data_IF_899252411838
#
_entry.id   IF_899252411838
#
_cell.length_a   1.000
_cell.length_b   1.000
_cell.length_c   1.000
_cell.angle_alpha   90.00
_cell.angle_beta   90.00
_cell.angle_gamma   90.00
#
_symmetry.space_group_name_H-M   'P 1'
#
loop_
_entity.id
_entity.type
_entity.pdbx_description
1 polymer ?
#
# COMPACT_ATOMS: atom_id res chain seq x y z
N UNK A 1 36.54 -18.60 51.29
CA UNK A 1 36.45 -16.86 50.02
C UNK A 1 35.58 -17.66 49.05
N UNK A 2 34.19 -18.00 49.05
CA UNK A 2 33.91 -18.67 47.70
C UNK A 2 32.66 -16.82 47.12
N UNK A 3 33.45 -17.00 45.41
CA UNK A 3 33.56 -15.99 44.80
C UNK A 3 32.00 -16.49 43.65
N UNK A 4 30.80 -15.84 44.07
CA UNK A 4 29.39 -16.48 43.64
C UNK A 4 29.38 -15.36 42.02
N UNK A 5 29.75 -16.01 40.80
CA UNK A 5 29.19 -15.57 39.63
C UNK A 5 27.65 -15.47 39.49
N UNK A 6 27.46 -13.92 39.92
CA UNK A 6 25.85 -14.17 39.52
C UNK A 6 25.39 -14.62 37.71
N UNK A 7 24.40 -14.75 37.47
CA UNK A 7 24.21 -14.82 36.17
C UNK A 7 23.66 -13.83 35.49
N UNK A 8 24.19 -13.34 34.35
CA UNK A 8 23.94 -11.70 33.73
C UNK A 8 22.76 -12.33 32.98
N UNK A 9 21.24 -11.43 33.46
CA UNK A 9 20.18 -11.24 32.95
C UNK A 9 20.00 -10.93 31.61
N UNK A 10 19.43 -12.16 30.86
CA UNK A 10 19.96 -11.55 29.59
C UNK A 10 18.10 -10.95 29.77
N UNK A 11 18.07 -9.47 29.32
CA UNK A 11 16.52 -8.74 29.12
C UNK A 11 16.60 -8.90 28.08
N UNK A 12 15.95 -9.42 27.44
CA UNK A 12 15.32 -9.68 26.05
C UNK A 12 13.94 -8.98 25.77
N UNK A 13 14.61 -7.36 25.38
CA UNK A 13 13.46 -6.57 24.49
C UNK A 13 13.06 -7.33 24.08
N UNK A 14 11.26 -7.17 24.16
CA UNK A 14 10.41 -7.56 23.32
C UNK A 14 9.51 -5.96 22.47
N UNK A 15 9.87 -6.46 20.98
CA UNK A 15 9.64 -5.15 20.20
C UNK A 15 8.22 -5.64 19.61
N UNK A 16 7.41 -5.09 19.58
CA UNK A 16 6.16 -5.10 19.02
C UNK A 16 5.97 -3.93 17.89
N UNK A 17 5.54 -4.43 17.23
CA UNK A 17 5.80 -3.84 15.64
C UNK A 17 3.99 -4.08 15.68
N UNK A 18 3.21 -2.62 15.44
CA UNK A 18 1.86 -2.71 15.48
C UNK A 18 1.53 -1.98 13.96
N UNK A 19 1.37 -2.97 13.12
CA UNK A 19 0.78 -3.04 11.35
C UNK A 19 -0.46 -2.82 11.30
N UNK A 20 -1.24 -1.82 10.79
CA UNK A 20 -2.29 -1.47 10.41
C UNK A 20 -3.07 -0.18 10.83
N UNK A 21 -4.07 0.06 9.84
CA UNK A 21 -5.35 1.15 10.38
C UNK A 21 -6.24 0.77 11.23
N UNK A 22 -6.43 -0.38 11.75
CA UNK A 22 -7.15 -1.00 12.50
C UNK A 22 -7.02 -0.77 14.02
N UNK A 23 -6.54 0.02 14.38
CA UNK A 23 -5.89 0.01 15.76
C UNK A 23 -5.54 1.45 16.00
N UNK A 24 -6.73 2.18 16.30
CA UNK A 24 -6.10 3.64 17.08
C UNK A 24 -4.94 3.66 17.67
N UNK A 25 -4.15 4.32 17.03
CA UNK A 25 -2.94 5.14 17.58
C UNK A 25 -3.06 5.92 19.00
N UNK A 26 -4.39 6.56 19.34
CA UNK A 26 -4.29 7.02 20.38
C UNK A 26 -4.85 5.81 21.58
N UNK A 27 -5.41 4.57 21.05
CA UNK A 27 -5.99 3.70 22.13
C UNK A 27 -4.20 2.80 22.63
N UNK A 28 -3.71 2.35 21.34
CA UNK A 28 -2.05 2.36 21.42
C UNK A 28 -1.74 3.11 22.59
N UNK A 29 -1.49 4.37 22.17
CA UNK A 29 -0.54 5.48 23.17
C UNK A 29 -0.87 5.13 24.68
N UNK A 30 -2.62 5.22 24.77
CA UNK A 30 -3.41 4.63 26.11
C UNK A 30 -2.77 3.81 26.63
N UNK A 31 -3.63 2.90 26.28
CA UNK A 31 -2.61 1.27 26.57
C UNK A 31 -1.14 1.48 27.68
N UNK A 32 -0.33 1.60 26.17
CA UNK A 32 1.19 2.03 26.46
C UNK A 32 1.33 2.87 27.83
N UNK A 33 0.78 4.18 27.76
CA UNK A 33 0.61 4.66 29.05
C UNK A 33 0.51 4.30 30.72
N UNK A 34 -0.58 3.36 30.21
CA UNK A 34 -1.41 2.54 31.59
C UNK A 34 -0.32 1.89 31.54
N UNK A 35 0.70 0.78 31.31
CA UNK A 35 1.25 -0.13 31.41
C UNK A 35 2.80 -0.01 31.67
N UNK A 36 3.13 0.99 32.86
CA UNK A 36 4.81 0.92 33.02
C UNK A 36 5.61 1.31 32.02
N UNK A 37 5.17 1.86 31.11
CA UNK A 37 6.18 2.44 29.40
C UNK A 37 6.58 3.67 29.79
N UNK A 38 7.99 3.66 30.76
CA UNK A 38 8.21 5.36 30.78
C UNK A 38 8.58 5.92 29.49
N UNK A 39 7.85 7.14 28.97
CA UNK A 39 8.16 8.00 28.22
C UNK A 39 9.35 8.03 27.60
N UNK A 40 9.05 7.25 26.32
CA UNK A 40 10.68 7.36 25.50
C UNK A 40 11.00 6.02 25.07
N UNK A 41 10.74 5.01 25.20
CA UNK A 41 10.40 3.26 24.64
C UNK A 41 9.48 3.48 23.37
N UNK A 42 8.55 4.36 22.52
CA UNK A 42 8.20 4.34 21.65
C UNK A 42 8.34 5.07 20.61
N UNK A 43 8.84 4.25 19.10
CA UNK A 43 8.66 5.71 18.28
C UNK A 43 7.91 5.50 17.38
N UNK A 44 7.31 6.68 17.03
CA UNK A 44 6.35 6.76 15.77
C UNK A 44 7.17 6.75 14.67
N UNK A 45 6.73 5.78 14.13
CA UNK A 45 7.47 5.22 12.69
C UNK A 45 5.91 5.19 11.37
N UNK A 46 5.99 6.71 10.80
CA UNK A 46 5.22 6.62 9.57
C UNK A 46 5.57 6.60 8.33
N UNK A 47 5.60 5.62 7.72
CA UNK A 47 6.54 5.69 6.23
C UNK A 47 5.07 5.68 5.47
N UNK A 48 4.57 6.75 5.35
CA UNK A 48 3.45 7.02 4.50
C UNK A 48 4.35 6.93 3.39
N UNK A 49 5.19 6.03 2.65
CA UNK A 49 5.88 6.05 1.49
C UNK A 49 5.00 5.92 0.15
N UNK A 50 5.49 6.93 -1.04
CA UNK A 50 4.57 6.28 -2.50
C UNK A 50 5.11 6.46 -3.33
N UNK A 51 5.25 5.36 -4.34
CA UNK A 51 5.60 5.35 -5.76
C UNK A 51 4.93 6.53 -6.33
N UNK A 52 5.46 7.75 -6.32
CA UNK A 52 5.58 8.53 -7.08
C UNK A 52 6.66 8.71 -8.58
N UNK A 53 7.53 7.73 -8.12
CA UNK A 53 8.43 7.82 -9.21
C UNK A 53 8.90 6.53 -9.89
N UNK A 54 8.58 6.14 -10.97
CA UNK A 54 8.48 5.08 -11.65
C UNK A 54 10.10 4.23 -12.02
N UNK A 55 11.47 4.98 -11.40
CA UNK A 55 12.38 4.11 -10.63
C UNK A 55 12.38 3.75 -9.97
N UNK A 56 11.38 4.17 -9.11
CA UNK A 56 11.76 3.60 -6.97
C UNK A 56 10.67 2.81 -7.06
N UNK A 57 9.44 2.72 -8.06
CA UNK A 57 8.22 1.48 -8.30
C UNK A 57 9.33 0.48 -8.68
N UNK A 58 10.34 0.37 -9.80
CA UNK A 58 10.66 -0.60 -10.35
C UNK A 58 11.62 -1.29 -9.38
N UNK A 59 12.53 -0.53 -9.13
CA UNK A 59 13.90 -0.98 -8.16
C UNK A 59 12.93 -1.93 -7.09
N UNK A 60 11.38 -1.36 -6.41
CA UNK A 60 10.88 -2.51 -5.65
C UNK A 60 10.47 -3.94 -5.94
N UNK A 61 10.10 -3.16 -7.97
CA UNK A 61 9.51 -4.67 -8.12
C UNK A 61 10.66 -5.82 -8.89
N UNK A 62 12.23 -5.69 -8.94
CA UNK A 62 12.98 -5.83 -9.26
C UNK A 62 13.66 -6.42 -8.12
N UNK A 63 13.14 -6.39 -6.61
CA UNK A 63 13.79 -7.80 -5.49
C UNK A 63 12.48 -8.80 -5.82
N UNK A 64 11.21 -8.39 -6.71
CA UNK A 64 10.42 -9.86 -6.31
C UNK A 64 10.20 -10.54 -7.80
N UNK A 65 10.43 -9.91 -9.24
CA UNK A 65 10.39 -10.53 -10.04
C UNK A 65 11.21 -11.10 -10.66
N UNK A 66 11.35 -12.29 -11.00
CA UNK A 66 12.91 -12.84 -11.51
C UNK A 66 13.18 -12.03 -13.01
N UNK A 67 14.60 -11.95 -12.40
CA UNK A 67 15.34 -11.48 -13.41
C UNK A 67 15.26 -11.12 -15.31
N UNK A 68 14.71 -12.36 -15.63
CA UNK A 68 14.62 -12.56 -16.88
C UNK A 68 13.45 -11.88 -17.49
N UNK A 69 12.34 -11.50 -16.73
CA UNK A 69 11.16 -11.10 -16.72
C UNK A 69 11.58 -9.80 -17.79
N UNK A 70 12.38 -9.17 -16.96
CA UNK A 70 13.16 -7.73 -17.58
C UNK A 70 13.25 -7.64 -19.18
N UNK A 71 13.71 -8.55 -19.64
CA UNK A 71 14.40 -9.25 -20.60
C UNK A 71 13.50 -9.07 -21.42
N UNK A 72 12.09 -9.02 -21.44
CA UNK A 72 10.78 -9.17 -22.33
C UNK A 72 10.86 -7.53 -22.91
N UNK A 73 10.44 -7.76 -24.19
CA UNK A 73 10.15 -6.54 -24.63
C UNK A 73 8.67 -6.25 -24.40
N UNK A 74 7.98 -6.72 -24.32
CA UNK A 74 6.66 -6.63 -23.79
C UNK A 74 6.63 -6.39 -22.10
N UNK A 75 7.62 -6.29 -21.48
CA UNK A 75 7.46 -6.03 -20.51
C UNK A 75 7.49 -4.53 -19.73
N UNK A 76 7.80 -3.99 -20.87
CA UNK A 76 8.27 -2.42 -20.84
C UNK A 76 6.77 -1.68 -20.47
N UNK A 77 5.52 -2.43 -21.44
CA UNK A 77 4.51 -1.77 -21.81
C UNK A 77 3.76 -2.33 -20.38
N UNK A 78 3.87 -3.19 -19.59
CA UNK A 78 3.37 -3.52 -18.62
C UNK A 78 4.14 -2.76 -17.39
N UNK A 79 5.15 -2.27 -17.44
CA UNK A 79 5.91 -1.34 -16.29
C UNK A 79 4.87 0.05 -16.11
N UNK A 80 4.93 0.56 -17.40
CA UNK A 80 4.53 1.54 -18.02
C UNK A 80 2.82 1.84 -17.03
N UNK A 81 2.00 0.66 -17.65
CA UNK A 81 0.83 0.32 -17.02
C UNK A 81 0.78 0.26 -15.36
N UNK A 82 1.80 -0.53 -14.84
CA UNK A 82 1.80 -0.85 -13.35
C UNK A 82 2.01 0.47 -12.67
N UNK A 83 3.19 1.29 -13.39
CA UNK A 83 3.48 2.73 -12.82
C UNK A 83 1.94 3.65 -12.99
N UNK A 84 1.65 3.96 -14.25
CA UNK A 84 0.43 4.37 -14.19
C UNK A 84 -0.78 4.31 -13.56
N UNK A 85 -0.95 3.20 -13.13
CA UNK A 85 -2.72 2.27 -12.31
C UNK A 85 -2.03 2.43 -10.49
N UNK A 86 -1.11 1.94 -10.95
CA UNK A 86 0.09 1.81 -8.94
C UNK A 86 0.56 2.57 -8.37
N UNK A 87 0.68 3.73 -9.03
CA UNK A 87 1.77 4.90 -8.47
C UNK A 87 0.89 5.18 -7.37
N UNK A 88 1.44 6.01 -6.42
CA UNK A 88 1.16 6.43 -4.83
C UNK A 88 0.99 5.41 -3.78
N UNK A 89 0.44 4.94 -3.33
CA UNK A 89 0.85 4.14 -2.06
C UNK A 89 1.35 2.68 -2.60
N UNK A 90 2.51 2.29 -1.60
CA UNK A 90 2.81 1.39 -1.84
C UNK A 90 2.23 0.37 -1.72
N UNK A 91 1.33 0.39 -1.11
CA UNK A 91 0.12 -1.22 -0.90
C UNK A 91 -0.34 -1.90 -2.01
N UNK A 92 -0.76 -0.61 -3.18
CA UNK A 92 -1.22 -0.91 -4.43
C UNK A 92 -0.51 -1.88 -5.44
N UNK A 93 0.62 -1.57 -5.22
CA UNK A 93 2.13 -2.25 -5.91
C UNK A 93 2.27 -3.52 -5.17
N UNK A 94 2.55 -3.57 -4.13
CA UNK A 94 2.92 -4.76 -3.22
C UNK A 94 1.78 -5.72 -3.05
N UNK A 95 0.61 -5.43 -3.20
CA UNK A 95 -0.89 -6.43 -3.74
C UNK A 95 -1.06 -7.02 -4.72
N UNK A 96 -0.62 -6.20 -6.10
CA UNK A 96 -0.53 -6.82 -7.40
C UNK A 96 0.96 -7.76 -7.09
N UNK A 97 1.82 -7.62 -6.83
CA UNK A 97 3.13 -8.57 -6.31
C UNK A 97 2.24 -9.60 -6.06
N UNK A 98 1.93 -9.81 -5.03
CA UNK A 98 1.52 -10.77 -4.30
C UNK A 98 0.27 -11.97 -4.97
N UNK A 99 -0.36 -11.04 -5.79
CA UNK A 99 -1.47 -11.88 -7.01
C UNK A 99 -0.06 -12.50 -8.02
N UNK A 100 0.53 -11.62 -8.91
CA UNK A 100 1.70 -11.89 -9.66
C UNK A 100 2.07 -13.13 -8.84
N UNK A 101 2.56 -13.34 -7.64
CA UNK A 101 3.37 -14.42 -6.83
C UNK A 101 2.32 -15.61 -7.43
N UNK A 102 0.91 -15.51 -6.63
CA UNK A 102 -0.15 -16.64 -6.36
C UNK A 102 0.04 -17.51 -8.03
N UNK A 103 -0.55 -16.02 -9.53
CA UNK A 103 -0.47 -16.32 -10.18
C UNK A 103 1.10 -17.30 -11.08
N UNK A 104 2.11 -17.05 -10.37
CA UNK A 104 3.24 -17.94 -10.74
C UNK A 104 4.01 -16.75 -12.08
N UNK A 105 3.70 -15.90 -11.88
CA UNK A 105 4.37 -15.30 -12.79
C UNK A 105 3.60 -15.16 -14.29
N UNK A 106 2.23 -15.56 -14.95
CA UNK A 106 2.19 -15.38 -15.75
C UNK A 106 0.32 -14.72 -16.24
N UNK A 107 0.46 -14.40 -17.48
CA UNK A 107 0.05 -13.36 -18.25
C UNK A 107 -0.42 -12.33 -16.90
N UNK A 108 0.68 -11.22 -16.94
CA UNK A 108 1.02 -10.05 -15.81
C UNK A 108 0.19 -9.22 -16.40
N UNK A 109 -0.38 -8.76 -17.39
CA UNK A 109 -1.20 -7.66 -17.73
C UNK A 109 -2.62 -8.28 -17.71
N UNK A 110 -3.38 -9.01 -17.63
CA UNK A 110 -4.14 -10.20 -17.46
C UNK A 110 -4.54 -9.67 -16.21
N UNK A 111 -3.43 -9.95 -15.28
CA UNK A 111 -3.50 -10.11 -13.69
C UNK A 111 -3.86 -8.39 -13.33
N UNK A 112 -3.03 -7.98 -14.16
CA UNK A 112 -3.02 -6.20 -13.71
C UNK A 112 -4.63 -5.41 -14.11
N UNK A 113 -4.94 -6.16 -15.00
CA UNK A 113 -6.58 -5.64 -15.25
C UNK A 113 -7.67 -6.11 -14.52
N UNK A 114 -7.61 -7.19 -14.04
CA UNK A 114 -8.50 -8.03 -13.12
C UNK A 114 -8.16 -7.26 -12.24
N UNK A 115 -7.02 -7.36 -11.37
CA UNK A 115 -6.19 -6.50 -10.41
C UNK A 115 -7.29 -5.04 -10.44
N UNK A 116 -7.06 -4.24 -11.03
CA UNK A 116 -7.56 -2.98 -11.48
C UNK A 116 -9.42 -3.02 -11.06
N UNK A 117 -9.95 -3.87 -11.97
CA UNK A 117 -10.99 -4.05 -11.87
C UNK A 117 -11.65 -4.55 -10.27
N UNK A 118 -10.96 -5.66 -9.64
CA UNK A 118 -11.33 -5.79 -8.25
C UNK A 118 -11.03 -4.86 -7.63
N UNK A 119 -10.05 -3.44 -7.83
CA UNK A 119 -9.95 -2.86 -7.06
C UNK A 119 -11.24 -1.58 -6.90
N UNK A 120 -11.36 -1.34 -8.20
CA UNK A 120 -12.10 -0.16 -8.31
C UNK A 120 -13.62 -0.13 -9.26
N UNK A 121 -13.71 -1.38 -9.42
CA UNK A 121 -15.20 -1.86 -10.16
C UNK A 121 -15.66 -1.40 -11.06
N UNK A 122 -13.97 -0.98 -11.80
CA UNK A 122 -14.59 -1.39 -13.34
C UNK A 122 -13.49 -1.89 -14.55
N UNK A 123 -13.58 -1.78 -15.76
CA UNK A 123 -12.83 -2.28 -16.15
C UNK A 123 -11.83 -1.48 -17.15
N UNK A 124 -10.47 -1.40 -17.13
CA UNK A 124 -9.44 -0.59 -17.76
C UNK A 124 -9.66 -0.56 -19.11
N UNK A 125 -9.92 0.75 -20.13
CA UNK A 125 -9.57 0.77 -21.28
C UNK A 125 -8.82 0.56 -22.09
N UNK A 126 -7.60 0.27 -20.95
CA UNK A 126 -5.86 0.87 -21.95
C UNK A 126 -5.72 -1.03 -22.16
N UNK A 127 -6.30 -2.01 -21.56
CA UNK A 127 -6.09 -3.38 -22.08
C UNK A 127 -7.25 -4.01 -23.31
N UNK A 128 -7.04 -4.41 -23.56
CA UNK A 128 -7.70 -5.25 -25.53
C UNK A 128 -7.09 -6.79 -25.75
N UNK A 129 -6.74 -7.43 -24.63
CA UNK A 129 -6.19 -8.88 -24.85
C UNK A 129 -7.38 -9.73 -23.92
N UNK A 130 -7.48 -10.73 -24.77
CA UNK A 130 -8.30 -12.21 -24.09
C UNK A 130 -8.00 -11.95 -22.28
N UNK A 131 -8.87 -12.24 -21.56
CA UNK A 131 -9.10 -12.63 -20.18
C UNK A 131 -9.26 -13.79 -20.10
N UNK A 132 -8.42 -14.43 -19.51
CA UNK A 132 -8.26 -15.87 -19.30
C UNK A 132 -7.26 -16.24 -17.95
N UNK A 133 -7.75 -15.90 -16.53
CA UNK A 133 -7.49 -16.09 -15.28
C UNK A 133 -7.95 -17.36 -14.78
N UNK A 134 -6.74 -18.54 -15.42
CA UNK A 134 -7.29 -19.35 -14.20
C UNK A 134 -6.08 -19.48 -12.98
N UNK A 135 -6.74 -19.93 -12.32
CA UNK A 135 -6.34 -19.62 -10.94
C UNK A 135 -7.38 -19.38 -9.55
N UNK A 136 -7.17 -19.91 -7.89
CA UNK A 136 -7.54 -19.95 -7.32
C UNK A 136 -6.55 -18.91 -6.56
N UNK A 137 -7.44 -17.23 -7.17
CA UNK A 137 -6.15 -16.21 -6.79
C UNK A 137 -7.28 -15.18 -5.92
N UNK A 138 -6.60 -15.29 -4.66
CA UNK A 138 -7.45 -14.54 -3.44
C UNK A 138 -6.89 -13.04 -3.97
N UNK A 139 -8.09 -12.46 -4.65
CA UNK A 139 -8.23 -10.88 -5.01
C UNK A 139 -8.36 -9.88 -3.56
N UNK A 140 -7.65 -8.77 -3.86
CA UNK A 140 -7.21 -7.85 -2.47
C UNK A 140 -9.33 -6.97 -2.43
N UNK A 141 -9.24 -6.75 -0.73
CA UNK A 141 -10.77 -6.22 -0.88
C UNK A 141 -10.78 -4.74 -1.38
N UNK A 142 -11.64 -4.61 -1.32
CA UNK A 142 -12.33 -2.79 -2.37
C UNK A 142 -11.00 -1.73 -1.39
N UNK A 143 -10.09 -1.37 -2.75
CA UNK A 143 -9.34 -0.21 -1.88
C UNK A 143 -9.45 0.65 -1.08
N UNK A 144 -11.03 1.28 -1.66
CA UNK A 144 -11.39 2.77 -1.40
C UNK A 144 -12.87 2.40 -0.53
N UNK A 145 -13.39 3.13 0.59
CA UNK A 145 -14.27 2.83 1.45
C UNK A 145 -15.36 4.31 1.15
N UNK A 146 -15.39 4.50 0.06
CA UNK A 146 -16.17 5.34 -0.54
C UNK A 146 -17.18 5.88 0.26
N UNK A 147 -18.12 4.72 1.00
CA UNK A 147 -19.28 4.93 1.17
C UNK A 147 -18.88 5.64 2.97
N UNK A 148 -17.66 5.44 3.22
CA UNK A 148 -17.46 6.09 5.06
C UNK A 148 -16.90 7.25 5.02
N UNK A 149 -17.00 8.21 3.96
CA UNK A 149 -16.89 9.29 3.20
C UNK A 149 -18.05 9.93 3.83
N UNK A 150 -17.72 11.39 4.75
CA UNK A 150 -18.91 12.37 4.83
C UNK A 150 -19.19 13.58 3.38
N UNK A 151 -20.06 13.67 3.41
CA UNK A 151 -20.73 15.09 2.35
C UNK A 151 -19.25 16.03 2.03
N UNK A 152 -18.53 16.68 3.04
CA UNK A 152 -17.68 17.56 3.05
C UNK A 152 -16.20 16.81 2.01
N UNK A 153 -16.12 15.25 2.87
CA UNK A 153 -14.96 14.94 2.11
C UNK A 153 -15.35 14.43 0.51
N UNK A 154 -16.63 13.92 0.37
CA UNK A 154 -17.24 13.77 -0.97
C UNK A 154 -17.19 15.05 -1.60
N UNK A 155 -16.91 16.31 -1.52
CA UNK A 155 -17.00 17.25 -2.51
C UNK A 155 -15.35 17.80 -2.22
N UNK A 156 -14.43 17.33 -1.39
CA UNK A 156 -13.51 17.73 -1.69
C UNK A 156 -12.51 16.83 -2.77
N UNK A 157 -13.01 15.41 -2.61
CA UNK A 157 -12.39 14.83 -3.76
C UNK A 157 -13.28 14.64 -4.89
N UNK A 158 -14.37 14.85 -5.57
CA UNK A 158 -14.67 15.89 -6.46
C UNK A 158 -14.19 16.51 -6.83
N UNK A 159 -13.59 18.10 -6.12
CA UNK A 159 -13.13 19.04 -6.56
C UNK A 159 -11.01 19.07 -7.03
N UNK A 160 -10.52 17.89 -6.24
CA UNK A 160 -9.44 17.12 -6.87
C UNK A 160 -9.35 16.33 -8.25
N UNK A 161 -10.37 15.54 -8.14
CA UNK A 161 -10.77 14.98 -9.54
C UNK A 161 -10.91 15.63 -10.38
N UNK A 162 -11.45 16.92 -10.21
CA UNK A 162 -12.23 17.68 -11.33
C UNK A 162 -11.12 18.34 -11.66
N UNK A 163 -9.88 18.99 -10.86
CA UNK A 163 -8.82 20.33 -11.09
C UNK A 163 -7.62 18.98 -11.80
N UNK A 164 -7.24 17.63 -11.35
CA UNK A 164 -6.58 17.07 -11.78
C UNK A 164 -7.49 16.53 -13.33
N UNK A 165 -8.39 15.91 -13.20
CA UNK A 165 -8.55 15.89 -14.68
C UNK A 165 -8.28 17.29 -15.93
N UNK A 166 -8.42 18.23 -15.43
CA UNK A 166 -8.57 19.53 -16.12
C UNK A 166 -6.92 19.71 -16.32
N UNK A 167 -6.74 19.40 -15.57
CA UNK A 167 -4.74 20.81 -15.62
C UNK A 167 -3.56 19.46 -15.36
N UNK A 168 -4.38 18.22 -15.43
CA UNK A 168 -3.23 17.16 -15.22
C UNK A 168 -2.45 17.34 -13.74
N UNK A 169 -2.86 18.21 -12.70
CA UNK A 169 -2.02 18.42 -11.10
C UNK A 169 -2.89 18.16 -10.24
N UNK A 170 -2.74 17.91 -9.08
CA UNK A 170 -3.20 17.77 -7.68
C UNK A 170 -2.75 19.31 -7.40
N UNK A 171 -3.33 19.89 -6.95
CA UNK A 171 -2.89 21.56 -6.27
C UNK A 171 -3.11 21.69 -4.54
N UNK A 172 -4.24 21.04 -4.32
CA UNK A 172 -4.70 20.99 -3.29
C UNK A 172 -4.79 19.62 -2.84
N UNK A 173 -4.03 19.93 -1.30
CA UNK A 173 -4.01 19.12 0.33
C UNK A 173 -5.02 18.50 0.48
N UNK A 174 -5.18 17.89 1.19
CA UNK A 174 -6.27 17.03 2.03
C UNK A 174 -6.85 17.62 3.06
N UNK A 175 -6.45 18.88 3.37
CA UNK A 175 -6.61 19.54 4.29
C UNK A 175 -6.21 18.97 5.94
N UNK A 176 -6.65 19.51 7.34
CA UNK A 176 -6.83 18.77 8.31
C UNK A 176 -7.49 17.33 8.78
N UNK A 177 -8.03 17.23 7.52
CA UNK A 177 -8.91 15.85 7.77
C UNK A 177 -7.96 14.26 7.33
N UNK A 178 -6.98 14.42 6.96
CA UNK A 178 -6.23 13.68 6.08
C UNK A 178 -5.74 12.27 6.90
N UNK A 179 -5.81 12.45 8.14
CA UNK A 179 -5.86 10.99 8.55
C UNK A 179 -7.01 10.15 8.32
N UNK A 180 -8.53 10.86 8.27
CA UNK A 180 -9.52 9.77 7.93
C UNK A 180 -9.29 9.54 6.45
N UNK A 181 -9.24 10.81 5.40
CA UNK A 181 -8.62 10.04 4.22
C UNK A 181 -7.80 9.36 4.44
N UNK A 182 -6.93 9.04 4.93
CA UNK A 182 -5.61 7.93 4.85
C UNK A 182 -6.45 7.00 5.33
N UNK A 183 -7.15 6.50 6.60
CA UNK A 183 -7.89 5.18 7.02
C UNK A 183 -8.91 5.25 5.99
N UNK A 184 -9.59 5.47 5.13
CA UNK A 184 -10.63 5.21 4.00
C UNK A 184 -9.81 5.02 3.17
N UNK A 185 -8.46 4.94 2.63
CA UNK A 185 -7.59 4.82 1.30
C UNK A 185 -7.16 5.72 0.79
N UNK A 186 -7.87 7.02 0.61
CA UNK A 186 -7.08 7.88 -0.20
C UNK A 186 -5.68 8.71 0.49
N UNK A 187 -5.11 9.08 -0.46
CA UNK A 187 -3.75 10.05 -0.10
C UNK A 187 -3.22 10.32 -0.83
#
# INVERSE_FOLDING_TARGET
MLNGKRPQAHTSEACFVFTGTGLSRALINEALSSVIAKPGLTTNVSQTGAFNNPIAQLEYMKELFPPRIFEDPDFEQLRRRIFYWLQGRHRFTAEYMSVVLQNGYRHLEQVLNFYIAALCDFRPADYNGSEMINGNIVWPSKGFEFERLDTEMRDRIKTISHEYLFTSKVSTMLGDNELKYIEFGFA
#
